data_IF_827741671348
#
_entry.id   IF_827741671348
#
_cell.length_a   1.000
_cell.length_b   1.000
_cell.length_c   1.000
_cell.angle_alpha   90.00
_cell.angle_beta   90.00
_cell.angle_gamma   90.00
#
_symmetry.space_group_name_H-M   'P 1'
#
loop_
_entity.id
_entity.type
_entity.pdbx_description
1 polymer ?
#
# COMPACT_ATOMS: atom_id res chain seq x y z
N UNK A 1 -63.84 0.37 -22.67
CA UNK A 1 -63.40 -0.09 -21.05
C UNK A 1 -61.94 -0.63 -21.42
N UNK A 2 -60.87 0.01 -21.64
CA UNK A 2 -59.44 -0.64 -21.72
C UNK A 2 -58.36 -0.78 -20.56
N UNK A 3 -58.76 -1.69 -19.59
CA UNK A 3 -57.56 -1.63 -18.56
C UNK A 3 -56.36 -1.50 -18.21
N UNK A 4 -55.80 -0.17 -18.26
CA UNK A 4 -54.52 -0.15 -18.05
C UNK A 4 -53.97 -0.82 -17.13
N UNK A 5 -53.04 -1.85 -17.18
CA UNK A 5 -52.10 -3.33 -16.54
C UNK A 5 -51.08 -1.87 -15.51
N UNK A 6 -51.00 -1.23 -14.42
CA UNK A 6 -50.42 -0.83 -14.15
C UNK A 6 -48.46 -1.81 -13.81
N UNK A 7 -47.47 -1.89 -14.34
CA UNK A 7 -46.43 -2.55 -13.99
C UNK A 7 -45.98 -1.82 -12.51
N UNK A 8 -45.86 -2.76 -11.42
CA UNK A 8 -44.60 -2.06 -10.29
C UNK A 8 -43.53 -2.35 -10.64
N UNK A 9 -42.61 -1.61 -11.16
CA UNK A 9 -41.16 -1.70 -11.20
C UNK A 9 -40.49 -1.89 -9.06
N UNK A 10 -39.78 -3.04 -8.92
CA UNK A 10 -39.64 -3.16 -7.36
C UNK A 10 -38.47 -2.55 -7.50
N UNK A 11 -38.26 -1.33 -7.21
CA UNK A 11 -36.85 -0.54 -6.47
C UNK A 11 -35.96 -1.11 -6.00
N UNK A 12 -35.20 -1.79 -6.25
CA UNK A 12 -33.90 -2.44 -5.65
C UNK A 12 -33.42 -1.17 -4.84
N UNK A 13 -33.57 -0.85 -3.49
CA UNK A 13 -32.89 0.18 -2.62
C UNK A 13 -31.46 -0.64 -2.40
N UNK A 14 -30.42 -0.57 -3.57
CA UNK A 14 -28.91 -1.08 -2.81
C UNK A 14 -28.89 -0.39 -1.50
N UNK A 15 -28.89 -1.15 -0.66
CA UNK A 15 -28.41 -0.82 0.26
C UNK A 15 -26.94 -0.70 0.95
N UNK A 16 -26.53 0.25 -0.04
CA UNK A 16 -25.12 0.28 0.16
C UNK A 16 -24.17 0.33 1.74
N UNK A 17 -23.42 -0.50 2.40
CA UNK A 17 -23.90 -1.15 3.61
C UNK A 17 -22.38 0.42 4.16
N UNK A 18 -23.11 0.73 4.74
CA UNK A 18 -23.11 2.53 5.38
C UNK A 18 -22.06 1.21 6.61
N UNK A 19 -21.15 0.81 6.82
CA UNK A 19 -19.62 0.43 7.43
C UNK A 19 -19.34 1.99 8.11
N UNK A 20 -19.91 2.53 9.12
CA UNK A 20 -19.51 3.43 9.90
C UNK A 20 -17.65 3.50 9.91
N UNK A 21 -17.25 4.04 8.98
CA UNK A 21 -15.60 4.56 8.65
C UNK A 21 -15.30 5.50 9.84
N UNK A 22 -14.52 5.28 11.17
CA UNK A 22 -14.12 6.49 11.89
C UNK A 22 -12.99 6.66 11.25
N UNK A 23 -12.21 8.05 11.54
CA UNK A 23 -10.86 8.12 11.60
C UNK A 23 -10.55 8.02 12.14
N UNK A 24 -8.92 7.73 11.78
CA UNK A 24 -7.95 6.94 12.37
C UNK A 24 -6.46 8.05 11.92
N UNK A 25 -6.29 7.78 13.72
CA UNK A 25 -4.97 8.63 14.27
C UNK A 25 -3.93 7.87 13.87
N UNK A 26 -2.53 8.40 13.45
CA UNK A 26 -1.34 7.50 12.82
C UNK A 26 -0.31 8.57 13.78
N UNK A 27 0.42 8.80 15.20
CA UNK A 27 1.30 9.51 15.16
C UNK A 27 0.79 11.58 15.14
N UNK A 28 1.24 12.18 14.58
CA UNK A 28 0.48 13.23 14.57
C UNK A 28 -0.67 13.60 13.19
N UNK A 29 -0.59 12.65 12.11
CA UNK A 29 -1.70 12.62 11.44
C UNK A 29 -2.96 11.48 11.41
N UNK A 30 -4.09 12.84 11.36
CA UNK A 30 -5.78 12.05 11.46
C UNK A 30 -5.76 11.94 9.92
N UNK A 31 -6.73 11.06 9.42
CA UNK A 31 -6.91 10.40 8.37
C UNK A 31 -8.66 9.95 8.65
N UNK A 32 -9.65 11.17 7.50
CA UNK A 32 -10.59 10.91 7.54
C UNK A 32 -11.73 9.50 7.98
N UNK A 33 -10.88 8.42 7.17
CA UNK A 33 -11.30 7.26 7.22
C UNK A 33 -10.45 6.10 7.92
N UNK A 34 -10.83 5.06 8.55
CA UNK A 34 -9.79 3.83 8.92
C UNK A 34 -9.53 3.04 7.81
N UNK A 35 -10.63 2.99 6.79
CA UNK A 35 -10.76 2.18 5.48
C UNK A 35 -10.95 3.11 4.51
N UNK A 36 -9.83 3.76 3.99
CA UNK A 36 -9.79 4.39 2.95
C UNK A 36 -10.08 3.86 1.79
N UNK A 37 -10.76 3.88 0.84
CA UNK A 37 -11.01 3.46 -0.27
C UNK A 37 -10.95 4.43 -1.79
N UNK A 38 -10.76 3.61 -3.02
CA UNK A 38 -10.66 4.88 -4.09
C UNK A 38 -11.99 5.97 -4.57
N UNK A 39 -11.78 6.67 -4.98
CA UNK A 39 -13.19 7.45 -5.83
C UNK A 39 -13.65 8.67 -4.66
N UNK A 40 -13.30 8.27 -3.32
CA UNK A 40 -13.63 8.97 -2.34
C UNK A 40 -12.73 9.98 -1.90
N UNK A 41 -13.41 11.45 -1.07
CA UNK A 41 -12.38 12.28 -1.00
C UNK A 41 -11.63 11.68 0.30
N UNK A 42 -10.71 11.87 0.71
CA UNK A 42 -10.08 11.68 1.74
C UNK A 42 -9.36 13.16 2.32
N UNK A 43 -9.83 13.20 3.39
CA UNK A 43 -8.82 14.49 3.65
C UNK A 43 -8.11 14.37 5.15
N UNK A 44 -6.94 14.82 5.12
CA UNK A 44 -5.65 15.04 6.61
C UNK A 44 -6.01 15.82 7.46
N UNK A 45 -5.19 15.65 8.21
CA UNK A 45 -4.52 16.69 8.93
C UNK A 45 -3.59 16.02 10.11
N UNK A 46 -2.56 17.09 9.73
CA UNK A 46 -1.07 17.05 10.34
C UNK A 46 -0.72 17.51 11.17
N UNK A 47 -0.49 17.72 12.37
CA UNK A 47 0.40 18.47 13.30
C UNK A 47 1.67 18.59 12.86
N UNK A 48 2.01 19.68 13.33
CA UNK A 48 3.42 20.21 12.55
C UNK A 48 4.17 20.44 14.06
N UNK A 49 3.13 21.05 15.31
CA UNK A 49 4.07 20.93 16.56
C UNK A 49 4.14 19.80 17.32
N UNK A 50 3.60 18.19 16.77
CA UNK A 50 4.09 17.42 17.63
C UNK A 50 4.69 16.66 17.14
N UNK A 51 5.59 17.00 16.28
CA UNK A 51 6.33 16.16 14.71
C UNK A 51 7.90 16.58 14.45
N UNK A 52 8.49 15.92 13.77
CA UNK A 52 9.56 15.99 13.23
C UNK A 52 10.00 17.61 12.58
N UNK A 53 8.71 17.85 12.30
CA UNK A 53 8.36 19.31 11.31
C UNK A 53 8.13 20.48 12.46
N UNK A 54 8.32 20.38 13.86
CA UNK A 54 8.01 21.33 14.59
C UNK A 54 9.39 22.89 14.38
N UNK A 55 8.38 23.94 14.25
CA UNK A 55 9.27 25.04 13.64
C UNK A 55 9.88 25.11 12.33
N UNK A 56 9.89 24.09 11.77
CA UNK A 56 10.09 24.27 10.12
C UNK A 56 9.79 25.02 9.89
N UNK A 57 10.48 25.93 8.58
CA UNK A 57 9.47 26.61 7.53
C UNK A 57 9.00 25.92 6.28
N UNK A 58 7.91 26.08 5.77
CA UNK A 58 7.48 25.86 4.48
C UNK A 58 7.20 24.16 4.25
N UNK A 59 6.57 23.77 5.21
CA UNK A 59 6.52 21.94 5.21
C UNK A 59 5.73 21.54 4.04
N UNK A 60 5.64 20.38 3.17
CA UNK A 60 5.30 19.79 2.11
C UNK A 60 4.95 18.51 2.42
N UNK A 61 4.25 18.28 1.38
CA UNK A 61 3.12 16.76 1.65
C UNK A 61 3.48 15.86 0.22
N UNK A 62 3.40 14.74 0.07
CA UNK A 62 3.72 14.21 -1.17
C UNK A 62 2.62 12.80 -0.82
N UNK A 63 1.82 12.44 -1.86
CA UNK A 63 0.94 10.94 -1.77
C UNK A 63 1.71 10.07 -2.47
N UNK A 64 1.99 9.21 -2.32
CA UNK A 64 2.78 8.13 -2.82
C UNK A 64 1.56 7.38 -3.10
N UNK A 65 0.89 6.57 -4.15
CA UNK A 65 0.01 5.48 -4.42
C UNK A 65 0.63 4.54 -4.80
N UNK A 66 0.33 3.26 -4.68
CA UNK A 66 0.93 1.70 -5.38
C UNK A 66 -0.25 1.59 -6.65
N UNK A 67 -0.22 0.87 -7.55
CA UNK A 67 -1.02 -0.07 -8.69
C UNK A 67 -0.06 -0.80 -8.83
N UNK A 68 0.10 -2.39 -8.33
CA UNK A 68 1.04 -3.41 -8.49
C UNK A 68 2.09 -2.26 -7.56
N UNK A 69 3.08 -3.45 -8.28
CA UNK A 69 4.76 -2.67 -7.86
C UNK A 69 4.82 -1.46 -8.68
N UNK A 70 4.06 -0.76 -9.06
CA UNK A 70 4.32 0.70 -9.48
C UNK A 70 4.08 1.47 -8.54
N UNK A 71 5.29 2.72 -8.29
CA UNK A 71 4.54 3.35 -7.06
C UNK A 71 4.47 4.89 -8.06
N UNK A 72 3.46 5.72 -7.64
CA UNK A 72 3.48 7.24 -8.61
C UNK A 72 3.24 8.27 -7.17
N UNK A 73 3.79 9.62 -7.48
CA UNK A 73 4.02 10.33 -6.13
C UNK A 73 3.52 11.93 -7.20
N UNK A 74 2.35 12.51 -6.09
CA UNK A 74 1.50 13.05 -6.24
C UNK A 74 2.10 14.28 -4.79
N UNK A 75 2.15 15.90 -5.47
CA UNK A 75 2.37 16.63 -4.61
C UNK A 75 1.28 17.11 -3.56
N UNK A 76 0.77 17.22 -2.73
CA UNK A 76 -0.56 17.66 -1.56
C UNK A 76 -0.54 18.78 -1.81
N UNK A 77 -1.59 19.40 -1.99
CA UNK A 77 -2.14 20.86 -1.97
C UNK A 77 -2.61 20.98 -0.06
N UNK A 78 -1.72 21.99 0.50
CA UNK A 78 -1.70 21.85 2.07
C UNK A 78 -1.75 23.30 1.99
N UNK A 79 -3.02 23.08 3.06
CA UNK A 79 -3.21 24.57 3.73
C UNK A 79 -2.81 24.64 5.65
N UNK A 80 -1.68 25.75 5.79
CA UNK A 80 -1.39 25.78 7.35
C UNK A 80 -2.71 26.62 7.48
N UNK A 81 -3.38 26.07 8.87
CA UNK A 81 -4.30 26.39 9.94
C UNK A 81 -3.89 25.84 11.33
N UNK A 82 -3.88 26.78 12.42
CA UNK A 82 -3.46 26.50 13.99
C UNK A 82 -2.71 25.51 14.18
N UNK A 83 -1.24 25.20 13.15
CA UNK A 83 -0.59 24.67 13.80
C UNK A 83 -0.20 23.03 13.07
N UNK A 84 -1.16 22.99 12.01
CA UNK A 84 -1.52 22.06 11.66
C UNK A 84 -1.57 22.19 10.13
N UNK A 85 -1.65 21.28 8.66
CA UNK A 85 -1.42 20.97 8.07
C UNK A 85 -3.05 20.49 7.54
N UNK A 86 -3.57 21.02 6.50
CA UNK A 86 -5.04 20.58 6.14
C UNK A 86 -5.00 20.01 4.48
N UNK A 87 -5.17 19.16 4.08
CA UNK A 87 -5.27 18.83 2.97
C UNK A 87 -6.51 17.49 2.81
N UNK A 88 -6.42 17.51 1.15
CA UNK A 88 -7.07 16.72 0.44
C UNK A 88 -7.21 15.91 -0.64
N UNK A 89 -7.10 14.39 -1.01
CA UNK A 89 -7.05 14.04 -2.04
C UNK A 89 -8.04 12.82 -2.29
N UNK A 90 -7.73 12.19 -3.71
CA UNK A 90 -8.73 11.44 -4.05
C UNK A 90 -8.13 9.88 -4.86
N UNK A 91 -7.93 8.71 -4.33
CA UNK A 91 -7.08 7.68 -5.23
C UNK A 91 -7.83 7.21 -6.12
N UNK A 92 -6.85 7.21 -7.48
CA UNK A 92 -7.04 6.69 -8.38
C UNK A 92 -7.99 5.37 -8.01
N UNK A 93 -8.81 4.56 -9.12
CA UNK A 93 -9.60 3.23 -9.33
C UNK A 93 -8.60 2.09 -8.88
N UNK A 94 -7.68 2.19 -9.43
CA UNK A 94 -6.34 1.03 -9.73
C UNK A 94 -5.57 1.28 -8.69
N UNK A 95 -5.56 1.93 -7.84
CA UNK A 95 -4.88 2.29 -6.04
C UNK A 95 -5.19 1.16 -5.29
N UNK A 96 -3.91 0.74 -5.06
CA UNK A 96 -4.28 -0.64 -3.60
C UNK A 96 -3.57 -0.34 -2.40
N UNK A 97 -2.55 0.87 -2.31
CA UNK A 97 -2.22 0.82 -1.20
C UNK A 97 -1.64 2.73 -1.06
N UNK A 98 -1.14 3.52 -0.24
CA UNK A 98 -1.27 4.43 -0.15
C UNK A 98 0.07 4.76 0.43
N UNK A 99 0.79 5.97 0.65
CA UNK A 99 1.56 6.40 2.09
C UNK A 99 1.54 7.83 1.53
N UNK A 100 1.63 8.68 2.88
CA UNK A 100 1.72 10.15 2.83
C UNK A 100 3.17 10.33 3.29
N UNK A 101 4.14 11.89 2.69
CA UNK A 101 5.33 11.97 3.00
C UNK A 101 4.99 13.21 3.56
N UNK A 102 5.77 13.33 4.85
CA UNK A 102 5.40 15.01 4.81
C UNK A 102 7.11 15.47 5.31
N UNK A 103 7.22 16.54 4.75
CA UNK A 103 9.02 17.18 4.61
C UNK A 103 9.11 18.48 5.14
N UNK A 104 9.99 18.90 5.26
CA UNK A 104 10.22 20.41 5.14
C UNK A 104 12.10 20.54 5.07
N UNK A 105 12.27 20.93 3.87
CA UNK A 105 13.66 20.82 3.16
C UNK A 105 14.28 19.20 3.05
N UNK A 106 15.37 18.97 4.21
CA UNK A 106 15.66 17.82 4.24
C UNK A 106 15.18 16.53 5.39
N UNK A 107 14.52 17.66 6.16
CA UNK A 107 13.72 16.73 7.39
C UNK A 107 12.51 16.43 6.59
N UNK A 108 12.41 14.91 7.00
CA UNK A 108 11.41 14.38 6.70
C UNK A 108 11.02 13.17 7.93
N UNK A 109 9.84 13.56 8.24
CA UNK A 109 8.94 13.01 9.28
C UNK A 109 8.38 11.34 8.98
N UNK A 110 9.40 10.30 9.42
CA UNK A 110 8.96 9.12 9.33
C UNK A 110 8.02 8.56 10.41
N UNK A 111 7.61 8.97 11.70
CA UNK A 111 6.35 8.50 11.90
C UNK A 111 7.21 7.66 12.85
N UNK A 112 8.68 7.83 13.58
CA UNK A 112 9.06 7.13 14.42
C UNK A 112 9.37 5.72 13.74
N UNK A 113 9.50 5.61 12.42
CA UNK A 113 10.19 4.70 11.80
C UNK A 113 9.03 3.92 11.04
N UNK A 114 7.71 3.94 11.37
CA UNK A 114 6.35 3.60 10.91
C UNK A 114 6.22 4.06 9.63
N UNK A 115 6.08 5.08 9.71
CA UNK A 115 5.36 6.05 8.06
C UNK A 115 3.65 6.55 8.45
N UNK A 116 3.70 6.46 7.72
CA UNK A 116 1.99 6.53 7.42
C UNK A 116 1.55 6.01 5.87
N UNK A 117 1.22 4.72 5.96
CA UNK A 117 0.98 3.73 4.66
C UNK A 117 0.01 3.37 5.30
N UNK A 118 -1.39 3.22 4.35
CA UNK A 118 -2.36 2.49 4.06
C UNK A 118 -2.97 2.26 3.26
N UNK A 119 -3.25 0.33 3.36
CA UNK A 119 -4.14 0.01 2.45
C UNK A 119 -5.30 0.18 1.66
N UNK A 120 -5.52 0.04 0.35
CA UNK A 120 -6.94 0.31 0.13
C UNK A 120 -7.85 -0.42 0.40
N UNK A 121 -9.40 -0.23 0.54
CA UNK A 121 -10.68 -0.99 1.23
C UNK A 121 -11.35 -1.32 0.28
N UNK A 122 -12.51 -2.32 0.06
CA UNK A 122 -13.43 -2.35 -0.72
C UNK A 122 -14.06 -3.17 0.11
N UNK A 123 -15.45 -3.15 0.43
CA UNK A 123 -16.33 -3.74 1.10
C UNK A 123 -16.13 -4.18 2.77
N UNK A 124 -15.08 -3.32 3.41
CA UNK A 124 -14.93 -3.77 4.74
C UNK A 124 -13.33 -4.21 4.55
N UNK A 125 -13.14 -4.88 3.48
CA UNK A 125 -11.24 -5.63 3.58
C UNK A 125 -10.62 -4.83 2.29
N UNK A 126 -9.20 -4.99 2.86
CA UNK A 126 -8.23 -4.88 1.59
C UNK A 126 -8.33 -5.13 0.27
N UNK A 127 -8.81 -4.58 -0.30
CA UNK A 127 -8.46 -4.86 -1.87
C UNK A 127 -7.32 -5.70 -2.19
N UNK A 128 -7.70 -6.82 -3.35
CA UNK A 128 -6.69 -7.87 -3.80
C UNK A 128 -5.26 -7.09 -4.01
N UNK A 129 -4.58 -7.68 -3.10
CA UNK A 129 -3.02 -6.76 -3.55
C UNK A 129 -3.03 -5.66 -2.55
N UNK A 130 -3.63 -5.01 -1.64
CA UNK A 130 -3.65 -3.85 -1.12
C UNK A 130 -2.59 -4.23 0.10
N UNK A 131 -2.42 -5.63 0.71
CA UNK A 131 -1.56 -5.35 1.54
C UNK A 131 -0.10 -5.85 1.16
N UNK A 132 -0.33 -6.33 0.21
CA UNK A 132 0.66 -6.97 -1.26
C UNK A 132 1.08 -5.43 -1.42
N UNK A 133 0.70 -4.43 -1.82
CA UNK A 133 1.37 -3.17 -2.38
C UNK A 133 1.58 -2.78 -0.77
N UNK A 134 1.33 -2.50 -0.10
CA UNK A 134 1.87 -1.70 1.17
C UNK A 134 2.67 -2.26 1.83
N UNK A 135 3.19 -3.80 1.45
CA UNK A 135 4.12 -4.45 1.91
C UNK A 135 5.62 -3.75 1.06
N UNK A 136 5.45 -2.89 -0.41
CA UNK A 136 6.45 -2.94 -0.68
C UNK A 136 6.80 -1.30 0.04
N UNK A 137 6.41 -0.57 0.72
CA UNK A 137 7.07 0.60 1.22
C UNK A 137 8.02 0.11 2.38
N UNK A 138 7.37 -1.08 2.90
CA UNK A 138 8.43 -1.48 4.02
C UNK A 138 9.42 -2.71 3.27
N UNK A 139 9.60 -2.66 2.04
CA UNK A 139 10.59 -3.76 1.41
C UNK A 139 11.98 -2.84 1.21
N UNK A 140 12.33 -1.50 1.34
CA UNK A 140 12.82 -0.98 0.80
C UNK A 140 12.80 0.66 0.26
N UNK A 141 11.80 0.64 -0.65
CA UNK A 141 10.93 1.96 -1.02
C UNK A 141 10.73 3.25 -0.32
N UNK A 142 10.43 2.72 1.16
CA UNK A 142 10.05 3.90 2.30
C UNK A 142 11.13 4.41 3.12
N UNK A 143 12.30 3.57 2.66
CA UNK A 143 13.81 4.08 3.43
C UNK A 143 14.27 4.97 2.34
N UNK A 144 14.11 5.22 1.26
CA UNK A 144 14.43 6.42 0.66
C UNK A 144 13.54 7.39 0.45
N UNK A 145 12.14 6.91 0.41
CA UNK A 145 10.58 8.33 -0.12
C UNK A 145 10.25 8.42 1.03
N UNK A 146 9.97 7.47 2.33
CA UNK A 146 9.19 8.29 3.46
C UNK A 146 10.13 8.46 4.70
N UNK A 147 11.02 8.38 4.97
CA UNK A 147 12.18 8.05 5.84
C UNK A 147 11.66 7.41 7.18
N UNK A 148 11.80 5.77 6.75
CA UNK A 148 11.15 4.56 7.66
C UNK A 148 12.12 3.68 7.32
N UNK A 149 12.72 2.92 8.31
CA UNK A 149 13.35 1.86 8.07
C UNK A 149 12.44 0.73 7.22
N UNK A 150 13.25 0.38 6.54
CA UNK A 150 12.86 -1.21 5.66
C UNK A 150 12.85 -1.95 6.88
N UNK A 151 11.78 -2.99 6.67
CA UNK A 151 11.50 -3.91 7.80
C UNK A 151 10.68 -5.07 6.93
N UNK A 152 11.67 -5.69 6.55
CA UNK A 152 10.71 -7.03 6.16
C UNK A 152 10.63 -8.27 7.12
N UNK A 153 10.49 -8.06 8.05
CA UNK A 153 9.43 -8.88 8.71
C UNK A 153 8.16 -8.63 8.81
N UNK A 154 7.45 -7.08 8.86
CA UNK A 154 6.20 -6.38 8.18
C UNK A 154 6.13 -6.95 7.02
N UNK A 155 6.82 -6.56 6.03
CA UNK A 155 6.78 -7.12 4.26
C UNK A 155 6.35 -8.34 4.35
N UNK A 156 7.12 -9.36 5.02
CA UNK A 156 6.47 -10.96 4.25
C UNK A 156 5.19 -10.87 4.99
N UNK A 157 4.99 -10.64 6.10
CA UNK A 157 3.75 -10.54 7.00
C UNK A 157 2.50 -10.72 6.23
N UNK A 158 2.79 -8.97 5.68
CA UNK A 158 1.83 -8.47 4.61
C UNK A 158 1.33 -9.19 3.38
N UNK A 159 2.75 -9.70 2.88
CA UNK A 159 2.58 -10.45 1.84
C UNK A 159 1.95 -11.50 1.88
N UNK A 160 1.99 -12.79 3.22
CA UNK A 160 1.91 -13.82 3.39
C UNK A 160 0.21 -13.86 3.92
N UNK A 161 -0.25 -12.81 4.47
CA UNK A 161 -1.69 -12.06 5.01
C UNK A 161 -2.88 -12.26 3.44
N UNK A 162 -2.01 -11.63 2.84
CA UNK A 162 -2.72 -11.18 1.46
C UNK A 162 -2.72 -12.13 0.30
N UNK A 163 -1.88 -12.85 0.25
CA UNK A 163 -1.67 -13.91 -0.67
C UNK A 163 -2.48 -15.08 -0.45
N UNK A 164 -2.98 -15.05 1.06
CA UNK A 164 -3.77 -16.70 1.49
C UNK A 164 -5.16 -15.61 1.52
N UNK A 165 -5.49 -14.76 1.85
CA UNK A 165 -6.54 -13.97 1.92
C UNK A 165 -6.97 -14.58 -0.24
N UNK A 166 -6.14 -13.78 -1.06
CA UNK A 166 -6.38 -13.69 -2.03
C UNK A 166 -5.83 -14.21 -2.82
N UNK A 167 -5.64 -15.80 -3.19
CA UNK A 167 -4.93 -16.75 -4.25
C UNK A 167 -4.52 -16.32 -5.53
N UNK A 168 -5.45 -15.43 -6.01
CA UNK A 168 -5.43 -15.03 -7.11
C UNK A 168 -4.57 -14.05 -7.33
N UNK A 169 -3.82 -13.27 -6.16
CA UNK A 169 -2.93 -12.30 -6.56
C UNK A 169 -0.97 -13.16 -6.37
N UNK A 170 -0.86 -14.20 -6.55
CA UNK A 170 0.24 -15.11 -6.17
C UNK A 170 1.28 -14.87 -7.29
N UNK A 171 0.71 -15.40 -8.55
CA UNK A 171 1.51 -14.77 -9.56
C UNK A 171 1.87 -13.65 -9.62
N UNK A 172 1.47 -12.69 -9.29
CA UNK A 172 1.69 -11.32 -9.43
C UNK A 172 2.77 -11.10 -8.17
N UNK A 173 2.80 -11.72 -6.94
CA UNK A 173 3.44 -10.86 -5.89
C UNK A 173 4.51 -12.05 -5.31
N UNK A 174 4.15 -13.35 -5.86
CA UNK A 174 4.74 -14.93 -5.23
C UNK A 174 6.53 -14.16 -5.03
N UNK A 175 7.18 -13.99 -6.32
CA UNK A 175 8.68 -13.59 -6.09
C UNK A 175 8.49 -12.21 -5.17
N UNK A 176 8.26 -11.40 -5.00
CA UNK A 176 8.33 -10.07 -3.81
C UNK A 176 8.20 -11.04 -2.65
N UNK A 177 6.92 -12.30 -1.98
CA UNK A 177 6.73 -13.21 -0.58
C UNK A 177 8.70 -14.02 -0.43
N UNK A 178 8.70 -14.80 -1.84
CA UNK A 178 10.16 -15.04 -1.53
C UNK A 178 11.76 -14.28 -1.33
N UNK A 179 11.29 -13.14 -2.25
CA UNK A 179 12.19 -12.26 -2.07
C UNK A 179 12.53 -12.01 -0.26
N UNK A 180 11.23 -11.32 0.48
CA UNK A 180 11.36 -10.73 1.77
C UNK A 180 11.71 -12.32 2.94
N UNK A 181 11.17 -13.31 1.88
CA UNK A 181 11.06 -14.92 2.58
C UNK A 181 13.23 -15.09 3.42
N UNK A 182 13.93 -14.46 2.13
CA UNK A 182 15.51 -14.79 2.39
C UNK A 182 15.29 -14.19 3.27
N UNK A 183 15.42 -12.59 3.13
CA UNK A 183 15.51 -11.29 3.86
C UNK A 183 15.30 -11.74 5.33
N UNK A 184 14.21 -12.32 5.57
CA UNK A 184 13.98 -12.57 7.33
C UNK A 184 14.60 -14.20 7.71
N UNK A 185 14.29 -15.01 7.07
CA UNK A 185 14.60 -16.44 7.28
C UNK A 185 16.00 -16.62 6.82
N UNK A 186 16.70 -15.81 6.05
CA UNK A 186 18.18 -15.97 5.76
C UNK A 186 17.86 -17.91 4.77
N UNK A 187 19.36 -18.64 4.83
CA UNK A 187 19.87 -19.68 4.33
C UNK A 187 18.45 -20.86 4.56
N UNK A 188 17.54 -20.58 5.31
CA UNK A 188 16.72 -21.70 6.12
C UNK A 188 15.30 -21.57 5.23
N UNK A 189 15.41 -20.61 4.45
CA UNK A 189 14.44 -19.95 3.36
C UNK A 189 13.99 -21.09 2.04
N UNK A 190 15.96 -21.17 1.85
CA UNK A 190 16.18 -21.66 0.41
C UNK A 190 15.50 -22.77 -0.24
N UNK A 191 15.30 -23.68 0.64
CA UNK A 191 14.24 -25.00 0.50
C UNK A 191 12.83 -24.84 -0.79
N UNK A 192 12.32 -23.82 0.34
CA UNK A 192 11.27 -23.39 0.13
C UNK A 192 11.00 -22.40 -1.46
N UNK A 193 12.11 -22.10 -1.25
CA UNK A 193 12.16 -20.29 -2.36
C UNK A 193 12.34 -21.65 -3.98
N UNK A 194 13.27 -22.23 -3.67
CA UNK A 194 13.77 -23.36 -4.68
C UNK A 194 12.84 -23.84 -4.94
N UNK A 195 11.62 -24.40 -4.17
CA UNK A 195 10.86 -25.57 -4.86
C UNK A 195 9.33 -24.89 -5.54
N UNK A 196 9.83 -23.46 -5.18
CA UNK A 196 8.74 -22.44 -5.98
C UNK A 196 9.13 -21.67 -7.54
N UNK A 197 10.48 -21.91 -7.42
CA UNK A 197 11.28 -21.28 -8.55
C UNK A 197 10.73 -21.77 -9.78
N UNK A 198 9.93 -23.54 -9.45
CA UNK A 198 9.23 -23.70 -11.33
C UNK A 198 7.87 -23.31 -11.14
N UNK A 199 6.87 -22.80 -10.35
CA UNK A 199 5.58 -22.25 -10.66
C UNK A 199 5.89 -20.82 -11.18
N UNK A 200 7.32 -20.12 -10.62
CA UNK A 200 7.37 -18.98 -11.85
C UNK A 200 7.56 -18.62 -13.02
N UNK A 201 8.30 -19.69 -13.20
CA UNK A 201 8.40 -20.05 -14.83
C UNK A 201 7.77 -21.41 -15.38
N UNK A 202 6.58 -21.61 -15.03
CA UNK A 202 5.44 -22.66 -15.76
C UNK A 202 4.80 -22.11 -16.65
N UNK A 203 5.06 -21.26 -17.32
CA UNK A 203 3.68 -20.51 -18.24
C UNK A 203 4.55 -20.59 -19.37
N UNK A 204 3.68 -21.05 -20.64
CA UNK A 204 3.73 -21.23 -22.01
C UNK A 204 4.97 -20.05 -22.54
N UNK A 205 4.78 -18.93 -22.26
CA UNK A 205 5.22 -18.07 -22.26
C UNK A 205 5.82 -17.14 -21.18
N UNK A 206 7.14 -17.63 -20.88
CA UNK A 206 7.35 -16.76 -19.86
C UNK A 206 7.94 -15.69 -19.90
N UNK A 207 7.43 -14.20 -19.15
CA UNK A 207 7.76 -12.97 -19.20
C UNK A 207 9.18 -12.81 -18.99
N UNK A 208 9.89 -11.54 -19.31
CA UNK A 208 11.52 -11.41 -19.31
C UNK A 208 11.32 -10.80 -17.45
N UNK A 209 10.32 -10.59 -17.24
CA UNK A 209 10.18 -10.06 -15.70
C UNK A 209 10.22 -11.04 -15.03
N UNK A 210 9.83 -12.36 -14.89
CA UNK A 210 10.05 -13.61 -14.22
C UNK A 210 11.46 -14.06 -14.20
N UNK A 211 11.81 -14.24 -15.46
CA UNK A 211 13.55 -14.54 -15.26
C UNK A 211 14.33 -13.60 -14.49
N UNK A 212 14.14 -11.99 -14.78
CA UNK A 212 14.87 -11.28 -13.80
C UNK A 212 14.60 -11.24 -12.31
N UNK A 213 13.13 -11.74 -11.92
CA UNK A 213 12.61 -12.27 -11.10
C UNK A 213 13.43 -13.16 -10.21
N UNK A 214 13.60 -14.36 -10.45
CA UNK A 214 14.60 -15.72 -10.38
C UNK A 214 15.86 -15.41 -9.98
N UNK A 215 16.18 -14.34 -11.25
CA UNK A 215 17.57 -13.94 -11.17
C UNK A 215 18.28 -13.57 -9.43
N UNK A 216 17.42 -12.54 -9.70
CA UNK A 216 17.20 -12.20 -8.23
C UNK A 216 16.73 -12.77 -6.68
N UNK A 217 16.15 -13.62 -6.59
CA UNK A 217 16.12 -14.61 -5.87
C UNK A 217 17.38 -15.72 -5.90
N UNK A 218 18.01 -15.65 -6.48
CA UNK A 218 19.58 -16.77 -6.88
C UNK A 218 20.52 -15.78 -6.21
N UNK A 219 20.29 -14.36 -7.03
CA UNK A 219 21.84 -13.52 -6.50
C UNK A 219 21.35 -13.11 -4.87
N UNK A 220 20.30 -13.15 -4.30
CA UNK A 220 20.14 -12.88 -2.75
C UNK A 220 20.11 -14.39 -1.99
N UNK A 221 20.28 -15.48 -2.67
CA UNK A 221 20.78 -16.56 -2.08
C UNK A 221 22.23 -16.91 -2.24
N UNK A 222 22.90 -15.94 -2.87
CA UNK A 222 24.32 -16.08 -3.51
C UNK A 222 24.84 -17.13 -3.56
N UNK A 223 23.78 -18.03 -4.89
CA UNK A 223 24.22 -18.74 -5.59
C UNK A 223 24.73 -18.72 -7.37
N UNK A 224 24.93 -16.94 -7.02
CA UNK A 224 25.31 -16.68 -8.50
C UNK A 224 27.20 -15.66 -8.20
N UNK A 225 27.63 -16.06 -8.89
CA UNK A 225 29.15 -15.03 -8.27
C UNK A 225 28.93 -13.54 -9.00
N UNK A 226 29.50 -12.48 -8.27
CA UNK A 226 29.28 -11.41 -8.42
C UNK A 226 30.40 -11.11 -9.94
#
# INVERSE_FOLDING_TARGET
>A
MKKCLLWLIPVFILASCNQKRNPVTEGPLTLSFSKPQTGELLTIQYKTDSAKLAGQANPEGTLYYAVKKKVYAVSLQLTDSAKALHGSFTLPDSAQAFALKFSAGDAVDGNGGKGYVFPVYKSGNPVPGGLAAESGFYSGLGSYVLGIKSNSDTAVSLLEKDITANPGIKGDWEAAYLSELITVKKDSAYPAVLSAIPSLLSGEKVPESDYMAVRGLYSRMKMIPE
#
